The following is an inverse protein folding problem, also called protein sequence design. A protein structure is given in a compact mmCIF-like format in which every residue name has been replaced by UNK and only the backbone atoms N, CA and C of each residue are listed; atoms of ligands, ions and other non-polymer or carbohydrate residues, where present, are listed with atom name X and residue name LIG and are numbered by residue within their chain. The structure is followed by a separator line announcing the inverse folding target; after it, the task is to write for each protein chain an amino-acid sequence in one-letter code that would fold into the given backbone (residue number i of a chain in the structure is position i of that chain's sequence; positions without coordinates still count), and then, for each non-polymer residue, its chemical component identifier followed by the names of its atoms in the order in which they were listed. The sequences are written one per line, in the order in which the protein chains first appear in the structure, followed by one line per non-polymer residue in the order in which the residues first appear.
data_IF_031793393487
#
_entry.id   IF_031793393487
#
_cell.length_a   1.000
_cell.length_b   1.000
_cell.length_c   1.000
_cell.angle_alpha   90.00
_cell.angle_beta   90.00
_cell.angle_gamma   90.00
#
_symmetry.space_group_name_H-M   'P 1'
#
loop_
_entity.id
_entity.type
_entity.pdbx_description
1 polymer ?
#
# COMPACT_ATOMS: atom_id res chain seq x y z
N UNK A 1 5.92 0.38 5.30
CA UNK A 1 4.90 1.73 5.75
C UNK A 1 3.77 0.79 4.38
N UNK A 2 2.41 0.95 4.12
CA UNK A 2 1.76 0.90 2.83
C UNK A 2 1.02 2.15 2.28
N UNK A 3 1.02 2.35 0.71
CA UNK A 3 0.01 2.92 0.74
C UNK A 3 -1.39 3.45 1.84
N UNK A 4 -2.25 2.99 1.82
CA UNK A 4 -3.08 3.24 2.85
C UNK A 4 -2.94 3.88 4.09
N UNK A 5 -1.74 3.35 4.88
CA UNK A 5 -1.31 3.77 5.84
C UNK A 5 -0.65 5.33 6.10
N UNK A 6 0.23 5.54 5.04
CA UNK A 6 0.58 6.54 4.76
C UNK A 6 -0.17 7.22 4.43
N UNK A 7 -1.62 7.18 3.72
CA UNK A 7 -2.33 8.07 3.22
C UNK A 7 -3.42 8.54 5.10
N UNK A 8 -3.61 7.57 5.33
CA UNK A 8 -4.23 8.19 7.08
C UNK A 8 -3.37 8.86 7.94
N UNK A 9 -2.20 8.55 7.94
CA UNK A 9 -1.42 9.21 8.44
C UNK A 9 -1.31 10.53 7.61
N UNK A 10 -0.94 10.53 6.62
CA UNK A 10 -0.99 12.08 6.24
C UNK A 10 -1.76 12.97 6.30
N UNK A 11 -3.46 12.38 5.89
CA UNK A 11 -4.63 13.22 5.92
C UNK A 11 -5.07 13.40 7.30
N UNK A 12 -5.03 12.56 8.64
CA UNK A 12 -4.75 12.58 10.18
C UNK A 12 -3.94 13.93 10.44
N UNK A 13 -2.63 14.19 9.81
CA UNK A 13 -1.68 14.68 10.53
C UNK A 13 -2.08 16.44 9.99
N UNK A 14 -2.48 16.36 8.60
CA UNK A 14 -3.00 17.59 7.79
C UNK A 14 -4.49 18.25 8.61
N UNK A 15 -4.84 17.28 8.95
CA UNK A 15 -6.44 17.58 9.60
C UNK A 15 -5.86 18.21 11.01
N UNK A 16 -4.83 17.90 11.46
CA UNK A 16 -4.96 18.23 13.11
C UNK A 16 -4.28 19.82 12.87
N UNK A 17 -2.98 19.98 11.98
CA UNK A 17 -1.92 20.82 11.61
C UNK A 17 -2.83 22.09 10.70
N UNK A 18 -4.43 21.94 10.17
CA UNK A 18 -5.03 23.16 9.50
C UNK A 18 -6.07 23.08 10.47
N UNK A 19 -6.69 22.57 11.56
CA UNK A 19 -7.86 22.31 12.19
C UNK A 19 -8.91 22.37 11.54
N UNK A 20 -8.44 21.76 10.80
CA UNK A 20 -9.68 20.80 10.04
C UNK A 20 -11.19 20.32 10.32
N UNK A 21 -12.04 20.27 9.94
CA UNK A 21 -13.11 19.35 10.86
C UNK A 21 -13.11 17.77 10.92
N UNK A 22 -13.14 17.48 12.20
CA UNK A 22 -13.03 15.88 11.86
C UNK A 22 -13.73 15.35 11.25
N UNK A 23 -15.04 15.90 10.79
CA UNK A 23 -15.99 15.35 9.57
C UNK A 23 -15.28 15.44 8.38
N UNK A 24 -14.75 16.32 7.55
CA UNK A 24 -14.42 16.66 6.63
C UNK A 24 -13.06 15.38 6.58
N UNK A 25 -12.05 15.55 7.45
CA UNK A 25 -11.26 14.53 7.84
C UNK A 25 -11.88 13.06 7.01
N UNK A 26 -12.28 12.77 8.05
CA UNK A 26 -12.86 11.65 8.13
C UNK A 26 -13.79 10.84 6.87
N UNK A 27 -14.31 12.45 5.87
CA UNK A 27 -14.89 12.11 4.69
C UNK A 27 -13.42 12.06 3.41
N UNK A 28 -12.19 12.74 3.71
CA UNK A 28 -11.45 12.54 2.95
C UNK A 28 -10.66 11.35 3.52
N UNK A 29 -10.39 10.68 4.03
CA UNK A 29 -10.02 9.62 4.77
C UNK A 29 -10.25 8.12 3.86
N UNK A 30 -12.18 8.20 3.80
CA UNK A 30 -12.84 7.59 2.58
C UNK A 30 -12.09 7.50 0.91
N UNK A 31 -11.44 8.59 0.61
CA UNK A 31 -10.90 8.79 -0.55
C UNK A 31 -9.37 8.42 -1.03
N UNK A 32 -9.19 7.00 -0.14
CA UNK A 32 -7.72 6.55 -0.71
C UNK A 32 -7.26 6.80 -1.99
N UNK A 33 -6.55 7.49 -2.40
CA UNK A 33 -6.11 7.66 -3.90
C UNK A 33 -5.53 6.17 -4.56
N UNK A 34 -6.22 5.78 -5.70
CA UNK A 34 -5.64 4.66 -6.47
C UNK A 34 -4.49 5.11 -7.04
N UNK A 35 -3.82 3.56 -7.37
CA UNK A 35 -2.03 4.07 -7.99
C UNK A 35 -2.07 4.89 -9.48
N UNK A 36 -3.49 4.73 -10.32
CA UNK A 36 -3.60 5.23 -11.76
C UNK A 36 -3.42 6.39 -11.54
N UNK A 37 -3.87 7.42 -10.20
CA UNK A 37 -3.81 8.77 -9.91
C UNK A 37 -2.24 9.13 -10.05
N UNK A 38 -1.59 8.13 -9.15
CA UNK A 38 -0.13 8.33 -9.36
C UNK A 38 0.73 8.37 -10.08
N UNK A 39 -0.27 7.42 -11.35
CA UNK A 39 0.59 7.45 -13.03
C UNK A 39 0.34 8.91 -13.48
N UNK A 40 -0.96 9.25 -13.91
CA UNK A 40 -0.78 10.59 -13.71
C UNK A 40 -0.74 11.63 -13.66
N UNK A 41 -0.22 12.04 -12.52
CA UNK A 41 0.09 12.86 -11.43
C UNK A 41 1.80 12.85 -11.84
N UNK A 42 2.64 11.79 -12.17
CA UNK A 42 3.71 11.99 -12.74
C UNK A 42 4.02 12.05 -13.80
N UNK A 43 3.38 11.79 -14.95
CA UNK A 43 2.81 12.32 -16.44
C UNK A 43 3.05 13.43 -16.42
N UNK A 44 2.11 14.35 -15.67
CA UNK A 44 1.69 15.54 -15.36
C UNK A 44 3.10 16.50 -15.02
N UNK A 45 3.61 16.06 -14.04
CA UNK A 45 5.04 16.70 -13.49
C UNK A 45 5.69 16.63 -14.23
N UNK A 46 6.28 15.41 -15.52
CA UNK A 46 7.07 15.19 -16.01
C UNK A 46 6.74 15.99 -17.27
N UNK A 47 5.53 16.18 -17.79
CA UNK A 47 5.57 17.14 -19.20
C UNK A 47 5.02 18.49 -19.01
N UNK A 48 4.63 18.70 -17.93
CA UNK A 48 4.45 20.50 -17.86
C UNK A 48 5.62 20.88 -17.04
N UNK A 49 5.80 20.34 -15.60
CA UNK A 49 6.49 21.12 -14.49
C UNK A 49 8.01 21.11 -14.76
N UNK A 50 8.51 19.83 -16.21
CA UNK A 50 10.11 19.84 -16.32
C UNK A 50 10.87 19.02 -15.11
N UNK A 51 10.16 17.96 -14.42
CA UNK A 51 10.69 16.68 -13.32
C UNK A 51 10.95 16.11 -14.39
N UNK A 52 12.02 15.30 -13.55
CA UNK A 52 12.57 14.03 -14.10
C UNK A 52 12.19 12.75 -13.25
N UNK A 53 10.72 12.36 -12.84
CA UNK A 53 10.49 11.61 -12.31
C UNK A 53 10.51 9.79 -12.90
N UNK A 54 11.41 8.92 -12.15
CA UNK A 54 11.77 7.44 -12.97
C UNK A 54 10.26 6.89 -12.74
N UNK A 55 10.15 5.68 -13.55
CA UNK A 55 8.71 4.61 -12.96
C UNK A 55 9.36 3.95 -11.64
N UNK A 56 10.17 3.93 -10.90
CA UNK A 56 10.64 3.32 -9.93
C UNK A 56 9.78 3.96 -8.35
N UNK A 57 9.73 5.11 -8.81
CA UNK A 57 8.71 5.99 -7.68
C UNK A 57 7.78 5.67 -7.54
N UNK A 58 6.69 4.81 -8.37
CA UNK A 58 5.34 4.55 -8.31
C UNK A 58 5.71 2.55 -7.63
N UNK A 59 6.75 2.42 -7.43
CA UNK A 59 6.97 0.91 -6.70
C UNK A 59 6.20 0.96 -5.46
N UNK A 60 6.56 1.95 -3.97
CA UNK A 60 5.53 2.04 -3.14
C UNK A 60 4.24 2.34 -3.08
N UNK A 61 3.46 2.70 -4.31
CA UNK A 61 2.21 2.65 -4.36
C UNK A 61 1.69 1.27 -5.04
N UNK A 62 2.62 0.86 -5.78
CA UNK A 62 2.24 -0.86 -6.29
C UNK A 62 2.83 -1.79 -5.39
N UNK A 63 3.29 -1.50 -3.85
CA UNK A 63 4.15 -2.57 -3.11
C UNK A 63 2.59 -3.21 -2.64
N UNK A 64 1.55 -2.37 -2.07
CA UNK A 64 0.21 -2.66 -1.12
C UNK A 64 -0.34 -3.44 -2.35
N UNK A 65 -0.78 -3.21 -3.50
CA UNK A 65 -1.21 -4.58 -4.49
C UNK A 65 -0.71 -5.35 -4.92
N UNK A 66 0.26 -5.06 -5.12
CA UNK A 66 1.72 -6.50 -5.46
C UNK A 66 1.27 -7.52 -4.36
N UNK A 67 1.34 -7.22 -2.76
CA UNK A 67 0.78 -8.38 -1.65
C UNK A 67 -0.54 -8.40 -2.01
N UNK A 68 -1.08 -7.68 -2.39
CA UNK A 68 -2.65 -8.34 -2.28
C UNK A 68 -2.89 -9.18 -3.48
N UNK A 69 -2.38 -9.10 -4.49
CA UNK A 69 -2.29 -10.13 -5.53
C UNK A 69 -1.39 -11.27 -5.25
N UNK A 70 -0.26 -10.99 -4.60
CA UNK A 70 0.01 -12.38 -3.89
C UNK A 70 -0.39 -13.22 -3.22
N UNK A 71 -1.48 -12.35 -2.10
CA UNK A 71 -2.12 -13.17 -1.41
C UNK A 71 -3.21 -13.93 -1.83
N UNK A 72 -3.77 -13.26 -2.68
CA UNK A 72 -4.70 -13.75 -3.53
C UNK A 72 -4.27 -15.06 -4.44
N UNK A 73 -2.85 -14.83 -5.05
CA UNK A 73 -2.56 -15.97 -5.40
C UNK A 73 -2.29 -17.18 -4.91
N UNK A 74 -1.79 -17.05 -3.95
CA UNK A 74 -1.40 -17.82 -2.95
C UNK A 74 -2.62 -18.77 -2.10
N UNK A 75 -3.79 -17.62 -2.04
CA UNK A 75 -5.16 -18.29 -1.77
C UNK A 75 -5.78 -19.15 -2.96
N UNK A 76 -5.33 -18.91 -3.82
CA UNK A 76 -5.50 -19.74 -5.40
C UNK A 76 -5.01 -20.82 -5.19
N UNK A 77 -3.42 -20.91 -5.37
CA UNK A 77 -2.66 -21.94 -5.12
C UNK A 77 -2.42 -22.95 -4.47
N UNK A 78 -2.78 -22.60 -2.95
CA UNK A 78 -3.20 -22.99 -1.18
C UNK A 78 -4.79 -23.58 -1.73
N UNK A 79 -5.49 -24.00 -3.07
CA UNK A 79 -6.83 -24.75 -3.08
C UNK A 79 -7.75 -25.18 -2.31
N UNK A 80 -8.37 -24.68 -1.46
CA UNK A 80 -9.06 -24.52 -0.76
C UNK A 80 -8.75 -26.10 0.38
N UNK A 81 -7.93 -26.23 0.53
CA UNK A 81 -7.49 -27.33 1.67
C UNK A 81 -7.17 -27.24 3.36
N UNK A 82 -6.80 -25.45 3.60
CA UNK A 82 -6.13 -25.29 4.72
C UNK A 82 -6.88 -23.68 5.50
N UNK A 83 -7.24 -23.81 6.33
CA UNK A 83 -8.14 -23.24 7.11
C UNK A 83 -7.52 -21.45 7.54
N UNK A 84 -7.93 -20.84 7.94
CA UNK A 84 -7.34 -19.41 7.99
C UNK A 84 -5.89 -19.29 9.05
N UNK A 85 -6.84 -20.01 10.22
CA UNK A 85 -5.10 -20.39 11.05
C UNK A 85 -4.09 -21.45 10.16
N UNK A 86 -4.31 -21.89 9.42
CA UNK A 86 -3.20 -22.63 9.46
C UNK A 86 -1.87 -22.05 8.13
N UNK A 87 -2.63 -20.85 7.08
CA UNK A 87 -2.48 -19.72 6.50
C UNK A 87 -1.54 -18.91 7.59
N UNK A 88 -2.16 -18.25 8.69
CA UNK A 88 -1.30 -17.37 9.53
C UNK A 88 -0.45 -18.33 10.06
N UNK A 89 0.02 -19.12 10.13
CA UNK A 89 1.16 -20.64 11.20
C UNK A 89 2.19 -20.80 9.69
N UNK A 90 1.10 -20.82 8.57
CA UNK A 90 2.30 -21.13 7.43
C UNK A 90 3.11 -19.86 7.41
N UNK A 91 2.64 -18.14 7.36
CA UNK A 91 3.63 -17.40 7.52
C UNK A 91 4.41 -16.82 7.83
N UNK A 92 3.84 -17.04 9.40
CA UNK A 92 4.53 -16.73 10.74
C UNK A 92 6.14 -17.48 10.55
N UNK A 93 5.83 -19.13 10.50
CA UNK A 93 7.02 -20.23 10.29
C UNK A 93 8.05 -19.12 8.78
N UNK A 94 7.39 -19.57 7.30
CA UNK A 94 8.25 -18.49 6.66
C UNK A 94 9.08 -17.72 7.09
N UNK A 95 8.65 -16.15 7.62
CA UNK A 95 8.94 -14.97 8.65
C UNK A 95 10.26 -15.79 8.97
N UNK A 96 10.49 -16.88 10.04
CA UNK A 96 11.21 -16.70 10.65
C UNK A 96 12.64 -17.36 9.99
N UNK A 97 12.09 -18.73 8.92
CA UNK A 97 12.90 -19.23 8.09
C UNK A 97 13.57 -18.15 7.52
N UNK A 98 13.54 -17.27 6.56
CA UNK A 98 14.04 -15.54 5.56
C UNK A 98 14.53 -15.26 6.96
N UNK A 99 14.59 -15.14 8.41
CA UNK A 99 15.04 -14.33 9.08
C UNK A 99 16.28 -14.97 9.49
N UNK A 100 16.46 -16.42 9.78
CA UNK A 100 17.41 -17.62 9.78
C UNK A 100 18.36 -17.48 8.86
N UNK A 101 17.76 -17.14 7.36
CA UNK A 101 18.97 -17.03 6.39
C UNK A 101 19.42 -15.60 6.30
N UNK A 102 19.23 -14.42 7.23
CA UNK A 102 19.79 -13.58 6.76
C UNK A 102 20.54 -12.84 7.56
N UNK A 103 20.95 -14.06 8.47
CA UNK A 103 22.48 -13.48 9.33
C UNK A 103 23.59 -14.54 8.73
#
# INVERSE_FOLDING_TARGET
MTLSQAWQQAVSHWGEIYEIRQKDVADKLKLTPSPAQFKALRKQLNEHEGHDLPPSVLHHVYAEQRSQINKKKAREDIGGRLDGDDFLTMYANLEREVSEFRK
#
